data_IF_157449512215
#
_entry.id   IF_157449512215
#
_cell.length_a   1.000
_cell.length_b   1.000
_cell.length_c   1.000
_cell.angle_alpha   90.00
_cell.angle_beta   90.00
_cell.angle_gamma   90.00
#
_symmetry.space_group_name_H-M   'P 1'
#
loop_
_entity.id
_entity.type
_entity.pdbx_description
1 polymer ?
#
# COMPACT_ATOMS: atom_id res chain seq x y z
N UNK A 1 -2.08 -30.49 -8.96
CA UNK A 1 -1.38 -29.21 -9.04
C UNK A 1 -1.36 -28.78 -8.02
N UNK A 2 -0.58 -28.18 -6.58
CA UNK A 2 -1.38 -27.99 -5.37
C UNK A 2 -1.25 -26.28 -5.59
N UNK A 3 -2.20 -25.83 -5.17
CA UNK A 3 -2.49 -24.45 -5.79
C UNK A 3 -1.69 -24.30 -3.92
N UNK A 4 -0.63 -23.01 -4.34
CA UNK A 4 0.10 -22.79 -2.97
C UNK A 4 -0.66 -21.37 -2.70
N UNK A 5 -1.20 -22.20 -1.87
CA UNK A 5 -1.95 -20.71 -0.87
C UNK A 5 -1.32 -19.80 0.08
N UNK A 6 -0.57 -19.13 -0.71
CA UNK A 6 0.40 -18.03 -0.18
C UNK A 6 -0.93 -17.10 0.84
N UNK A 7 -1.07 -17.24 2.22
CA UNK A 7 -1.79 -16.39 2.81
C UNK A 7 -0.98 -15.07 3.20
N UNK A 8 -1.19 -14.43 2.03
CA UNK A 8 -0.68 -12.90 2.75
C UNK A 8 -0.35 -12.82 4.02
N UNK A 9 0.35 -11.65 4.38
CA UNK A 9 0.67 -11.22 5.34
C UNK A 9 -0.48 -10.46 6.32
N UNK A 10 -0.62 -10.60 7.78
CA UNK A 10 -2.00 -10.52 7.97
C UNK A 10 -1.94 -8.68 7.98
N UNK A 11 -2.76 -8.07 8.05
CA UNK A 11 -3.10 -6.58 8.36
C UNK A 11 -2.20 -6.47 9.58
N UNK A 12 -2.30 -7.10 10.86
CA UNK A 12 -1.70 -6.53 12.08
C UNK A 12 -0.41 -6.59 11.74
N UNK A 13 0.46 -8.12 11.17
CA UNK A 13 2.08 -8.21 10.89
C UNK A 13 2.43 -6.62 9.74
N UNK A 14 1.26 -6.54 8.65
CA UNK A 14 1.94 -5.30 8.08
C UNK A 14 2.01 -3.91 8.97
N UNK A 15 0.86 -3.61 9.56
CA UNK A 15 0.73 -2.52 10.11
C UNK A 15 2.03 -2.27 11.59
N UNK A 16 2.55 -3.74 12.19
CA UNK A 16 3.79 -3.76 12.96
C UNK A 16 4.72 -3.61 12.33
N UNK A 17 5.26 -4.30 11.09
CA UNK A 17 6.34 -3.72 10.09
C UNK A 17 6.63 -2.23 9.79
N UNK A 18 5.62 -1.76 9.84
CA UNK A 18 5.04 -0.43 9.02
C UNK A 18 5.52 0.77 10.33
N UNK A 19 5.67 0.06 11.45
CA UNK A 19 5.69 1.01 12.76
C UNK A 19 7.24 1.19 12.96
N UNK A 20 7.81 -0.02 12.36
CA UNK A 20 9.19 0.26 12.48
C UNK A 20 9.91 0.35 11.33
N UNK A 21 9.23 0.69 10.42
CA UNK A 21 9.82 1.08 8.85
C UNK A 21 10.06 2.51 9.21
N UNK A 22 11.23 2.64 7.89
CA UNK A 22 12.01 4.04 7.53
C UNK A 22 10.88 4.78 6.75
N UNK A 23 11.48 5.91 6.60
CA UNK A 23 10.62 7.13 5.30
C UNK A 23 11.64 6.69 4.44
N UNK A 24 11.37 7.30 3.39
CA UNK A 24 11.84 6.80 1.98
C UNK A 24 13.26 7.33 2.02
N UNK A 25 13.02 8.85 2.70
CA UNK A 25 14.38 10.23 3.02
C UNK A 25 15.18 8.94 3.43
N UNK A 26 14.75 8.63 4.93
CA UNK A 26 16.45 8.01 5.28
C UNK A 26 16.28 6.55 4.85
N UNK A 27 16.29 6.11 4.06
CA UNK A 27 16.48 5.02 2.99
C UNK A 27 17.65 5.21 1.80
N UNK A 28 17.28 6.57 1.42
CA UNK A 28 18.14 7.25 0.48
C UNK A 28 19.11 7.70 1.29
N UNK A 29 19.48 8.58 2.55
CA UNK A 29 20.17 8.49 2.96
C UNK A 29 21.36 7.42 3.53
N UNK A 30 20.52 6.76 3.69
CA UNK A 30 21.39 5.11 4.48
C UNK A 30 21.77 4.78 2.67
N UNK A 31 21.53 4.32 1.73
CA UNK A 31 22.24 4.18 0.50
C UNK A 31 23.24 5.28 0.40
N UNK A 32 23.22 6.71 0.72
CA UNK A 32 24.43 6.93 0.14
C UNK A 32 25.42 7.01 1.22
N UNK A 33 25.31 6.41 2.34
CA UNK A 33 26.46 6.42 3.76
C UNK A 33 26.46 5.16 2.82
N UNK A 34 25.62 4.09 2.97
CA UNK A 34 26.57 2.63 2.36
C UNK A 34 27.54 2.95 1.43
N UNK A 35 27.24 3.62 0.09
CA UNK A 35 27.82 3.92 -0.62
C UNK A 35 29.35 4.53 -0.43
N UNK A 36 29.37 5.13 0.36
CA UNK A 36 30.62 6.18 0.87
C UNK A 36 31.53 5.71 1.64
N UNK A 37 30.92 4.62 2.56
CA UNK A 37 31.75 3.70 3.10
C UNK A 37 32.18 2.00 2.50
N UNK A 38 31.99 2.24 1.10
CA UNK A 38 32.44 0.73 0.17
C UNK A 38 30.93 -0.37 0.69
N UNK A 39 30.18 -0.26 1.43
CA UNK A 39 29.62 -1.03 2.27
C UNK A 39 28.14 -1.26 1.46
N UNK A 40 27.64 -2.69 1.67
CA UNK A 40 26.44 -2.15 1.24
C UNK A 40 25.62 -3.25 2.59
N UNK A 41 24.07 -3.34 2.45
CA UNK A 41 23.15 -4.13 3.93
C UNK A 41 23.22 -5.79 3.41
N UNK A 42 22.66 -6.32 4.45
CA UNK A 42 23.01 -7.81 4.64
C UNK A 42 24.46 -8.47 5.08
N UNK A 43 25.02 -9.35 5.28
CA UNK A 43 25.47 -10.44 5.60
C UNK A 43 26.87 -10.98 4.17
N UNK A 44 26.14 -10.30 2.70
CA UNK A 44 27.41 -10.45 1.83
C UNK A 44 27.96 -9.15 1.26
N UNK A 45 28.93 -9.04 2.40
CA UNK A 45 29.90 -7.93 1.78
C UNK A 45 30.73 -7.94 0.19
N UNK A 46 30.52 -9.27 -0.44
CA UNK A 46 31.57 -9.01 -1.53
C UNK A 46 31.44 -7.84 -2.33
N UNK A 47 32.53 -7.56 -3.21
CA UNK A 47 32.54 -6.63 -4.01
C UNK A 47 31.94 -6.69 -5.24
N UNK A 48 30.78 -7.45 -5.99
CA UNK A 48 29.62 -7.36 -6.26
C UNK A 48 28.53 -6.96 -5.86
N UNK A 49 28.29 -7.08 -4.65
CA UNK A 49 27.45 -6.32 -3.90
C UNK A 49 27.50 -5.05 -3.65
N UNK A 50 28.59 -4.66 -3.04
CA UNK A 50 29.00 -3.54 -2.90
C UNK A 50 28.68 -2.42 -4.27
N UNK A 51 29.54 -3.37 -5.50
CA UNK A 51 28.94 -2.31 -6.55
C UNK A 51 27.85 -2.36 -7.40
N UNK A 52 26.86 -3.16 -6.53
CA UNK A 52 25.57 -3.07 -6.98
C UNK A 52 24.91 -2.28 -6.56
N UNK A 53 25.39 -1.99 -5.00
CA UNK A 53 24.59 -0.71 -4.13
C UNK A 53 24.67 0.80 -5.05
N UNK A 54 26.53 0.78 -5.23
CA UNK A 54 27.15 2.16 -5.97
C UNK A 54 26.54 2.17 -6.92
N UNK A 55 26.09 1.14 -7.78
CA UNK A 55 25.00 1.37 -9.12
C UNK A 55 24.19 1.74 -9.03
N UNK A 56 23.05 0.95 -8.14
CA UNK A 56 21.55 1.35 -7.69
C UNK A 56 21.72 2.74 -7.22
N UNK A 57 22.38 3.45 -6.60
CA UNK A 57 22.64 4.89 -6.01
C UNK A 57 22.86 6.09 -7.49
N UNK A 58 23.37 5.46 -8.16
CA UNK A 58 23.70 5.77 -9.57
C UNK A 58 22.29 6.07 -10.19
N UNK A 59 21.78 4.99 -10.05
CA UNK A 59 20.33 4.53 -10.89
C UNK A 59 19.34 5.78 -10.39
N UNK A 60 18.93 5.61 -8.98
CA UNK A 60 18.37 6.32 -8.20
C UNK A 60 18.66 8.13 -8.47
N UNK A 61 19.55 8.66 -8.30
CA UNK A 61 19.15 9.83 -8.28
C UNK A 61 19.23 10.25 -9.58
N UNK A 62 19.15 9.27 -10.64
CA UNK A 62 19.36 9.75 -12.43
C UNK A 62 17.92 9.76 -12.38
N UNK A 63 16.96 8.67 -11.66
CA UNK A 63 15.47 9.04 -11.94
C UNK A 63 14.98 9.18 -11.47
N UNK A 64 15.20 9.97 -9.88
CA UNK A 64 15.00 11.20 -8.87
C UNK A 64 14.99 12.45 -10.50
N UNK A 65 15.86 12.82 -10.55
CA UNK A 65 15.75 13.63 -11.70
C UNK A 65 14.92 13.70 -13.08
N UNK A 66 14.60 12.58 -13.62
CA UNK A 66 14.28 11.99 -14.83
C UNK A 66 12.72 11.95 -14.92
N UNK A 67 12.38 11.39 -14.12
CA UNK A 67 10.78 10.88 -13.52
C UNK A 67 10.13 11.95 -13.20
N UNK A 68 8.65 12.66 -13.76
CA UNK A 68 7.99 13.40 -13.62
C UNK A 68 6.23 12.50 -13.59
N UNK A 69 5.87 13.06 -13.01
CA UNK A 69 4.55 12.50 -12.57
C UNK A 69 3.94 13.73 -13.71
N UNK A 70 2.34 13.14 -14.62
CA UNK A 70 2.08 12.92 -15.47
C UNK A 70 1.11 14.36 -15.07
N UNK A 71 0.35 15.35 -15.17
CA UNK A 71 -0.10 16.68 -14.69
C UNK A 71 -1.99 15.86 -14.25
N UNK A 72 -2.40 15.12 -15.14
CA UNK A 72 -3.77 14.42 -15.28
C UNK A 72 -3.66 13.22 -13.96
N UNK A 73 -2.84 12.63 -13.50
CA UNK A 73 -2.70 11.91 -12.61
C UNK A 73 -2.94 12.73 -11.05
N UNK A 74 -2.55 13.88 -11.02
CA UNK A 74 -2.49 14.46 -9.90
C UNK A 74 -4.01 14.93 -9.01
N UNK A 75 -5.11 15.07 -9.79
CA UNK A 75 -6.57 14.95 -9.80
C UNK A 75 -6.67 13.69 -9.15
N UNK A 76 -6.43 12.38 -9.68
CA UNK A 76 -6.55 11.73 -9.29
C UNK A 76 -6.04 10.91 -7.89
N UNK A 77 -4.87 11.73 -7.66
CA UNK A 77 -4.06 11.32 -6.33
C UNK A 77 -4.46 12.07 -5.41
N UNK A 78 -4.82 13.51 -5.29
CA UNK A 78 -5.65 14.03 -4.84
C UNK A 78 -7.30 13.35 -4.27
N UNK A 79 -7.74 12.18 -5.02
CA UNK A 79 -9.04 11.59 -4.19
C UNK A 79 -8.62 10.09 -3.66
N UNK A 80 -7.03 9.83 -3.91
CA UNK A 80 -6.56 8.59 -3.27
C UNK A 80 -7.50 8.57 -1.88
N UNK A 81 -7.71 7.08 -1.20
CA UNK A 81 -7.88 6.97 -0.19
C UNK A 81 -7.19 7.03 0.85
N UNK A 82 -6.92 6.84 1.89
CA UNK A 82 -6.14 6.69 2.99
C UNK A 82 -5.57 5.41 2.84
N UNK A 83 -4.29 5.48 2.41
CA UNK A 83 -3.04 4.02 2.71
C UNK A 83 -1.73 4.45 3.13
N UNK A 84 -1.33 3.29 3.84
CA UNK A 84 0.51 3.39 3.86
C UNK A 84 1.03 2.12 3.02
N UNK A 85 2.32 2.45 1.86
CA UNK A 85 2.36 1.66 1.31
C UNK A 85 4.18 1.63 1.59
N UNK A 86 3.86 0.01 2.11
CA UNK A 86 4.95 -0.60 2.67
C UNK A 86 5.89 -1.13 1.53
N UNK A 87 7.32 -0.62 1.23
CA UNK A 87 8.25 -1.06 1.21
C UNK A 87 8.60 -1.80 1.16
N UNK A 88 9.14 -3.19 0.95
CA UNK A 88 9.91 -4.20 1.18
C UNK A 88 10.70 -4.22 0.24
N UNK A 89 12.69 -3.85 0.46
CA UNK A 89 13.66 -3.65 -0.73
C UNK A 89 14.62 -3.79 0.27
N UNK A 90 16.38 -3.51 -0.87
CA UNK A 90 17.44 -3.80 0.19
C UNK A 90 18.25 -2.17 -1.06
N UNK A 91 19.41 -1.71 -0.44
CA UNK A 91 20.08 -1.34 -1.25
C UNK A 91 20.54 -2.12 -2.36
N UNK A 92 21.20 -2.79 -2.47
CA UNK A 92 21.93 -3.83 -3.89
C UNK A 92 20.51 -4.45 -4.75
N UNK A 93 19.24 -4.17 -4.06
CA UNK A 93 18.07 -4.37 -5.09
C UNK A 93 17.66 -3.38 -6.32
N UNK A 94 18.00 -4.09 -7.64
CA UNK A 94 18.04 -3.74 -8.93
C UNK A 94 16.66 -2.88 -9.54
N UNK A 95 15.72 -3.37 -8.61
CA UNK A 95 14.32 -3.08 -8.89
C UNK A 95 14.33 -1.90 -8.27
N UNK A 96 14.59 -2.34 -6.77
CA UNK A 96 14.37 -1.06 -5.67
C UNK A 96 15.04 0.97 -6.41
N UNK A 97 15.99 0.33 -7.04
CA UNK A 97 16.82 1.90 -7.64
C UNK A 97 16.13 2.41 -9.32
N UNK A 98 14.92 1.60 -9.63
CA UNK A 98 14.09 1.73 -10.84
C UNK A 98 12.72 2.38 -10.31
N UNK A 99 12.20 1.35 -9.53
CA UNK A 99 10.80 1.68 -8.94
C UNK A 99 10.42 2.60 -7.61
N UNK A 100 11.55 2.59 -7.00
CA UNK A 100 11.47 3.37 -5.12
C UNK A 100 11.29 4.95 -5.85
N UNK A 101 12.32 5.87 -6.94
CA UNK A 101 11.84 7.15 -7.24
C UNK A 101 10.19 7.25 -7.80
N UNK A 102 9.65 5.95 -8.30
CA UNK A 102 8.47 6.34 -9.12
C UNK A 102 7.25 6.35 -7.87
N UNK A 103 7.55 5.52 -6.85
CA UNK A 103 6.16 5.49 -5.79
C UNK A 103 6.61 6.53 -5.10
N UNK A 104 7.71 7.49 -4.60
CA UNK A 104 7.99 8.02 -3.70
C UNK A 104 7.23 9.49 -4.20
N UNK A 105 7.73 10.10 -5.95
CA UNK A 105 6.86 10.68 -6.55
C UNK A 105 5.13 10.74 -6.27
N UNK A 106 4.55 9.46 -7.10
CA UNK A 106 3.29 10.03 -6.63
C UNK A 106 2.70 9.64 -4.67
N UNK A 107 3.49 9.26 -4.23
CA UNK A 107 3.37 8.92 -2.57
C UNK A 107 3.68 10.48 -2.20
N UNK A 108 4.48 11.33 -2.72
CA UNK A 108 4.41 13.11 -2.22
C UNK A 108 3.51 13.61 -2.97
N UNK A 109 2.27 13.67 -4.18
CA UNK A 109 1.47 13.83 -4.64
C UNK A 109 0.08 13.52 -4.07
N UNK A 110 0.23 12.87 -3.47
CA UNK A 110 -1.00 11.42 -2.62
C UNK A 110 -1.19 12.21 -1.51
N UNK A 111 -1.69 13.37 -0.70
CA UNK A 111 -1.72 13.83 0.58
C UNK A 111 -1.89 12.59 1.84
N UNK A 112 -3.02 11.82 1.05
CA UNK A 112 -3.76 10.61 1.59
C UNK A 112 -2.70 9.41 1.75
N UNK A 113 -1.45 9.22 1.14
CA UNK A 113 -0.62 7.82 0.78
C UNK A 113 0.75 8.30 1.65
N UNK A 114 1.27 7.19 2.66
CA UNK A 114 2.12 7.63 3.25
C UNK A 114 3.27 5.68 2.64
N UNK A 115 4.45 6.60 2.39
CA UNK A 115 5.31 5.35 2.26
C UNK A 115 6.00 5.25 3.56
N UNK A 116 6.38 3.72 3.19
CA UNK A 116 7.41 3.54 4.16
C UNK A 116 8.32 2.40 3.99
N UNK A 117 9.33 2.12 4.26
CA UNK A 117 10.50 1.40 3.50
C UNK A 117 11.22 0.19 4.42
N UNK A 118 11.11 -0.71 4.92
CA UNK A 118 11.52 -2.13 5.18
C UNK A 118 12.95 -2.72 4.89
N UNK A 119 13.53 -2.98 5.59
CA UNK A 119 14.86 -3.78 4.76
C UNK A 119 14.83 -5.12 4.62
N UNK A 120 14.51 -5.65 3.23
CA UNK A 120 14.23 -7.22 3.20
C UNK A 120 14.69 -8.29 4.36
N UNK A 121 15.91 -8.25 4.65
CA UNK A 121 17.06 -9.04 5.26
C UNK A 121 16.56 -8.70 7.07
N UNK A 122 16.19 -7.82 7.45
CA UNK A 122 15.99 -7.51 8.54
C UNK A 122 14.28 -7.87 9.05
N UNK A 123 13.67 -8.62 7.73
CA UNK A 123 12.24 -8.92 7.84
C UNK A 123 11.76 -10.12 7.16
N UNK A 124 12.46 -10.94 7.41
CA UNK A 124 12.18 -11.85 6.36
C UNK A 124 11.06 -12.86 6.38
N UNK A 125 10.74 -13.11 7.70
CA UNK A 125 9.27 -13.80 7.65
C UNK A 125 8.25 -12.83 7.12
N UNK A 126 8.14 -11.54 6.50
CA UNK A 126 7.26 -10.70 5.90
C UNK A 126 7.45 -11.10 4.55
N UNK A 127 8.73 -10.96 4.14
CA UNK A 127 9.09 -11.44 2.96
C UNK A 127 8.66 -12.72 2.16
N UNK A 128 9.02 -13.78 3.14
CA UNK A 128 8.44 -14.87 2.86
C UNK A 128 6.56 -15.33 2.34
N UNK A 129 6.00 -14.17 2.71
CA UNK A 129 4.72 -14.27 2.76
C UNK A 129 4.05 -13.73 1.30
N UNK A 130 5.52 -13.01 0.53
CA UNK A 130 5.38 -12.49 -0.96
C UNK A 130 6.60 -12.96 -1.86
N UNK A 131 6.72 -14.28 -1.75
CA UNK A 131 7.53 -14.98 -2.59
C UNK A 131 7.42 -15.19 -3.79
N UNK A 132 8.23 -14.60 -5.44
CA UNK A 132 7.82 -14.62 -6.19
C UNK A 132 8.72 -16.02 -7.03
N UNK A 133 7.38 -17.09 -7.28
CA UNK A 133 7.71 -18.20 -7.87
C UNK A 133 8.74 -19.23 -6.65
N UNK A 134 8.54 -18.78 -5.31
CA UNK A 134 9.00 -19.38 -4.73
C UNK A 134 10.42 -18.60 -3.88
N UNK A 135 10.83 -17.76 -4.43
CA UNK A 135 12.64 -17.30 -3.88
C UNK A 135 11.61 -15.77 -3.52
N UNK A 136 12.28 -15.33 -3.20
CA UNK A 136 12.86 -14.23 -2.48
C UNK A 136 13.03 -12.65 -3.02
N UNK A 137 12.47 -12.75 -4.23
CA UNK A 137 13.30 -11.94 -5.74
C UNK A 137 12.12 -10.51 -5.61
N UNK A 138 12.95 -9.48 -5.66
CA UNK A 138 12.54 -8.16 -6.22
C UNK A 138 12.41 -7.46 -5.21
N UNK A 139 11.67 -6.51 -5.23
CA UNK A 139 11.12 -5.51 -4.20
C UNK A 139 9.22 -5.50 -4.22
N UNK A 140 8.82 -5.74 -3.01
CA UNK A 140 7.75 -5.89 -2.99
C UNK A 140 6.72 -4.69 -2.37
N UNK A 141 5.85 -4.06 -3.07
CA UNK A 141 4.89 -3.73 -2.32
C UNK A 141 3.51 -3.49 -1.90
N UNK A 142 3.63 -3.50 -0.91
CA UNK A 142 2.44 -3.99 0.32
C UNK A 142 1.56 -2.64 0.61
N UNK A 143 0.38 -2.54 0.63
CA UNK A 143 -0.78 -1.74 0.94
C UNK A 143 -1.41 -2.60 2.11
N UNK A 144 -1.49 -2.10 3.69
CA UNK A 144 -1.81 -2.64 4.70
C UNK A 144 -2.85 -1.89 4.89
N UNK A 145 -4.40 -2.52 4.66
CA UNK A 145 -5.44 -2.14 4.46
C UNK A 145 -6.39 -2.22 6.03
N UNK A 146 -6.29 -0.72 6.50
CA UNK A 146 -7.21 -0.66 7.91
C UNK A 146 -8.19 -2.33 7.75
N UNK A 147 -8.39 -2.77 9.30
CA UNK A 147 -9.19 -4.06 9.76
C UNK A 147 -10.35 -3.46 9.17
N UNK A 148 -11.46 -4.11 8.26
CA UNK A 148 -12.66 -4.17 8.05
C UNK A 148 -13.82 -3.87 9.23
N UNK A 149 -13.79 -2.76 9.34
CA UNK A 149 -14.67 -2.56 10.47
C UNK A 149 -16.13 -3.46 9.52
N UNK A 150 -16.24 -4.36 10.81
CA UNK A 150 -17.45 -5.37 10.43
C UNK A 150 -18.57 -4.59 10.42
N UNK A 151 -19.14 -4.75 9.21
CA UNK A 151 -20.57 -3.71 8.90
C UNK A 151 -21.01 -4.00 9.66
N UNK A 152 -21.64 -3.34 10.38
CA UNK A 152 -22.60 -3.17 11.64
C UNK A 152 -23.93 -3.59 10.45
N UNK A 153 -24.16 -4.49 11.18
CA UNK A 153 -25.73 -4.75 10.06
C UNK A 153 -26.63 -3.02 10.81
N UNK A 154 -26.99 -2.81 9.41
CA UNK A 154 -27.65 -1.63 9.41
C UNK A 154 -29.06 -2.43 9.82
N UNK A 155 -29.38 -1.90 11.56
CA UNK A 155 -30.74 -2.22 12.16
C UNK A 155 -31.81 -2.43 10.54
N UNK A 156 -32.69 -3.31 11.03
CA UNK A 156 -33.92 -3.50 9.93
C UNK A 156 -34.68 -2.12 9.98
N UNK A 157 -34.76 -1.68 9.08
CA UNK A 157 -36.15 -0.79 8.57
C UNK A 157 -37.25 -1.20 9.33
N UNK A 158 -37.74 -0.25 10.25
CA UNK A 158 -38.84 -0.29 11.04
C UNK A 158 -39.81 -0.10 9.90
N UNK A 159 -40.54 -1.49 10.11
CA UNK A 159 -41.89 -1.68 9.05
C UNK A 159 -42.87 -1.16 10.19
N UNK A 160 -42.88 0.18 8.88
CA UNK A 160 -44.10 1.24 9.11
C UNK A 160 -45.57 0.38 9.14
N UNK A 161 -46.18 0.61 10.47
CA UNK A 161 -47.78 -0.21 10.89
C UNK A 161 -48.49 0.58 9.22
N UNK A 162 -49.07 -0.37 8.64
CA UNK A 162 -50.13 -0.58 7.63
C UNK A 162 -51.19 -0.03 8.36
N UNK A 163 -51.78 0.90 7.65
CA UNK A 163 -53.00 1.77 7.99
C UNK A 163 -53.98 1.17 7.37
N UNK A 164 -54.49 0.12 8.31
CA UNK A 164 -55.90 -0.35 8.04
C UNK A 164 -57.00 0.79 7.36
N UNK A 165 -57.23 0.57 6.21
CA UNK A 165 -58.26 1.75 5.79
C UNK A 165 -59.55 0.69 6.01
N UNK A 166 -60.17 1.43 7.14
CA UNK A 166 -62.07 0.68 7.44
C UNK A 166 -62.87 1.82 6.16
N UNK A 167 -63.21 1.03 5.59
CA UNK A 167 -64.44 1.26 4.90
C UNK A 167 -65.35 1.69 5.30
N UNK A 168 -66.18 2.73 5.19
CA UNK A 168 -67.58 3.07 5.63
C UNK A 168 -68.18 3.65 4.43
N UNK A 169 -68.85 2.96 3.71
CA UNK A 169 -70.15 3.41 2.91
C UNK A 169 -71.47 3.48 3.66
N UNK A 170 -71.58 4.94 3.10
CA UNK A 170 -72.85 5.36 3.82
C UNK A 170 -73.67 5.68 2.69
N UNK A 171 -74.73 5.14 2.02
CA UNK A 171 -75.52 5.93 1.10
C UNK A 171 -76.97 6.75 1.89
N UNK A 172 -76.84 7.89 1.27
CA UNK A 172 -77.85 8.52 1.61
C UNK A 172 -78.60 9.37 0.31
N UNK A 173 -79.92 8.78 -0.23
CA UNK A 173 -80.89 9.15 -1.32
C UNK A 173 -81.01 10.42 -1.13
N UNK A 174 -82.17 11.37 -2.08
CA UNK A 174 -82.75 12.04 -2.01
C UNK A 174 -82.54 13.84 -1.70
N UNK A 175 -82.76 14.42 -2.45
CA UNK A 175 -84.25 14.46 -3.80
C UNK A 175 -84.54 16.05 -3.76
N UNK A 176 -84.85 16.05 -5.18
CA UNK A 176 -85.85 17.27 -5.08
C UNK A 176 -86.11 18.85 -4.56
N UNK A 177 -85.42 19.75 -5.85
CA UNK A 177 -86.61 20.61 -6.83
C UNK A 177 -85.31 21.85 -7.81
#
# INVERSE_FOLDING_TARGET
MSGNDRQAATPEALLAASASAMEPSFFRDLLEQLVKEGRTTGADQSEEMVAYTKLNLARTVRNEKTVKLLPELRDALAQAREMIWLLITEPWCGDSSQVMPVLVLIADAAPNIRMRVVLRDQHLELMDRYLTHGGRRGTQLERPQPPREEAVPRGGAAQRPRKTGGGGRETTRGGTT
#
